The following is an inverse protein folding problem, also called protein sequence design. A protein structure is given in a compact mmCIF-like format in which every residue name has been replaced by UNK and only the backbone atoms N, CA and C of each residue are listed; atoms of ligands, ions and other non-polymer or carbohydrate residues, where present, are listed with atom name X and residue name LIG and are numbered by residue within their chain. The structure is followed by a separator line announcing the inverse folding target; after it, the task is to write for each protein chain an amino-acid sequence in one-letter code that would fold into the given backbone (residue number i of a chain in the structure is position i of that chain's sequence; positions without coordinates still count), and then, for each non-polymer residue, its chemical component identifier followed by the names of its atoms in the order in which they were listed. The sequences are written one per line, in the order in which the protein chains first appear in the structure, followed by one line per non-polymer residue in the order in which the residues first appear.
data_IF_712339650622
#
_entry.id   IF_712339650622
#
_cell.length_a   1.000
_cell.length_b   1.000
_cell.length_c   1.000
_cell.angle_alpha   90.00
_cell.angle_beta   90.00
_cell.angle_gamma   90.00
#
_symmetry.space_group_name_H-M   'P 1'
#
loop_
_entity.id
_entity.type
_entity.pdbx_description
1 polymer ?
#
# COMPACT_ATOMS: atom_id res chain seq x y z
N UNK A 1 14.42 -7.94 -6.22
CA UNK A 1 15.27 -6.53 -5.62
C UNK A 1 15.19 -7.05 -3.75
N UNK A 2 16.15 -6.52 -3.43
CA UNK A 2 16.68 -6.82 -2.00
C UNK A 2 15.82 -6.12 -0.90
N UNK A 3 15.05 -6.33 0.11
CA UNK A 3 14.39 -4.99 1.22
C UNK A 3 15.11 -3.92 1.37
N UNK A 4 16.53 -4.15 1.42
CA UNK A 4 16.92 -2.62 1.22
C UNK A 4 17.10 -2.29 0.08
N UNK A 5 16.48 -2.50 -0.67
CA UNK A 5 16.62 -1.95 -2.07
C UNK A 5 14.98 -1.01 -2.18
N UNK A 6 14.26 -2.33 -1.75
CA UNK A 6 12.61 -1.77 -1.59
C UNK A 6 12.74 -0.24 -0.44
N UNK A 7 13.24 -0.29 0.13
CA UNK A 7 13.07 0.77 1.19
C UNK A 7 13.49 1.78 0.54
N UNK A 8 14.81 2.17 0.20
CA UNK A 8 15.31 3.21 -1.17
C UNK A 8 14.53 3.66 -1.94
N UNK A 9 13.47 2.82 -2.32
CA UNK A 9 12.67 2.95 -3.46
C UNK A 9 12.04 3.78 -2.83
N UNK A 10 11.17 3.22 -1.75
CA UNK A 10 10.06 4.03 -1.31
C UNK A 10 10.51 5.37 -0.45
N UNK A 11 11.61 5.14 -0.03
CA UNK A 11 11.98 6.72 0.54
C UNK A 11 11.96 8.10 -0.67
N UNK A 12 12.37 7.39 -1.60
CA UNK A 12 12.53 8.71 -3.07
C UNK A 12 11.23 8.45 -3.72
N UNK A 13 10.22 7.61 -3.21
CA UNK A 13 8.98 7.99 -3.71
C UNK A 13 8.72 9.07 -3.81
N UNK A 14 7.61 9.62 -4.95
CA UNK A 14 6.43 11.18 -4.71
C UNK A 14 5.08 10.20 -3.77
N UNK A 15 4.74 8.85 -4.01
CA UNK A 15 3.71 8.30 -3.64
C UNK A 15 3.57 6.88 -3.83
N UNK A 16 3.22 6.10 -3.08
CA UNK A 16 3.09 4.93 -3.10
C UNK A 16 1.82 4.28 -2.55
N UNK A 17 1.33 3.38 -3.68
CA UNK A 17 -0.16 2.96 -3.75
C UNK A 17 0.19 1.24 -3.07
N UNK A 18 -0.37 0.88 -2.42
CA UNK A 18 -0.27 -0.15 -1.12
C UNK A 18 -1.43 -1.30 -1.80
N UNK A 19 -1.91 -2.24 -2.39
CA UNK A 19 -2.50 -3.30 -2.04
C UNK A 19 -2.59 -4.50 -1.13
N UNK A 20 -2.17 -4.47 0.03
CA UNK A 20 -2.20 -5.40 1.35
C UNK A 20 -3.50 -6.37 1.85
N UNK A 21 -3.43 -8.00 1.94
CA UNK A 21 -4.46 -8.25 2.86
C UNK A 21 -4.33 -8.49 4.44
N UNK A 22 -3.26 -7.36 4.51
CA UNK A 22 -3.13 -7.95 6.25
C UNK A 22 -2.62 -6.55 6.76
N UNK A 23 -1.73 -5.65 5.87
CA UNK A 23 -1.03 -4.29 6.77
C UNK A 23 0.33 -4.63 7.20
N UNK A 24 0.49 -6.46 7.19
CA UNK A 24 1.77 -6.45 7.95
C UNK A 24 2.78 -5.52 7.93
N UNK A 25 3.26 -5.10 6.79
CA UNK A 25 4.66 -4.54 6.48
C UNK A 25 4.59 -2.94 7.27
N UNK A 26 3.17 -2.05 7.47
CA UNK A 26 2.58 -0.93 7.66
C UNK A 26 2.44 -0.88 8.97
N UNK A 27 1.91 -2.14 9.81
CA UNK A 27 1.83 -2.06 11.32
C UNK A 27 2.56 -3.02 12.37
N UNK A 28 3.01 -4.01 11.49
CA UNK A 28 4.30 -4.75 12.52
C UNK A 28 5.56 -5.42 11.86
N UNK A 29 5.93 -4.69 10.71
CA UNK A 29 7.34 -4.81 10.34
C UNK A 29 7.75 -3.15 10.95
N UNK A 30 8.91 -3.50 11.73
CA UNK A 30 9.93 -2.00 12.42
C UNK A 30 10.31 -1.40 10.99
N UNK A 31 11.41 -1.84 10.39
CA UNK A 31 12.01 -1.02 9.32
C UNK A 31 11.03 -0.40 8.57
N UNK A 32 9.94 -0.64 8.19
CA UNK A 32 9.08 -0.40 7.33
C UNK A 32 8.11 1.04 8.41
N UNK A 33 7.39 0.33 9.44
CA UNK A 33 6.35 1.27 10.33
C UNK A 33 7.46 2.53 10.87
N UNK A 34 9.07 2.42 10.82
CA UNK A 34 9.94 3.58 10.94
C UNK A 34 9.89 4.60 9.83
N UNK A 35 9.84 3.98 8.75
CA UNK A 35 9.95 4.77 7.36
C UNK A 35 8.65 5.35 6.90
N UNK A 36 7.47 4.54 7.33
CA UNK A 36 6.25 5.23 7.24
C UNK A 36 6.18 6.37 8.10
N UNK A 37 6.41 6.07 9.57
CA UNK A 37 6.18 7.86 10.55
C UNK A 37 7.21 8.38 10.11
N UNK A 38 8.37 7.98 9.39
CA UNK A 38 8.87 9.51 8.92
C UNK A 38 8.37 9.99 7.84
N UNK A 39 7.81 9.05 6.52
CA UNK A 39 6.88 9.80 5.43
C UNK A 39 5.64 10.38 5.61
N UNK A 40 4.93 9.93 7.03
CA UNK A 40 3.70 10.56 7.32
C UNK A 40 3.73 12.14 7.81
N UNK A 41 5.10 12.72 7.78
CA UNK A 41 5.27 13.65 7.66
C UNK A 41 4.47 14.59 6.41
N UNK A 42 4.48 13.69 5.28
CA UNK A 42 3.98 14.22 3.75
C UNK A 42 2.54 13.40 3.46
N UNK A 43 1.60 13.20 4.88
CA UNK A 43 -0.08 12.84 4.90
C UNK A 43 -0.16 12.50 3.33
N UNK A 44 -0.09 12.50 2.51
CA UNK A 44 -0.69 12.00 1.34
C UNK A 44 -0.14 11.21 0.66
N UNK A 45 1.33 10.81 0.88
CA UNK A 45 2.03 9.77 0.63
C UNK A 45 1.27 8.80 0.34
N UNK A 46 0.49 8.04 0.47
CA UNK A 46 -0.13 6.42 1.11
C UNK A 46 -1.34 6.17 0.21
N UNK A 47 -1.30 5.30 -0.48
CA UNK A 47 -3.07 4.89 -0.95
C UNK A 47 -3.47 3.37 -1.13
N UNK A 48 -3.94 2.96 -0.10
CA UNK A 48 -4.76 1.88 0.21
C UNK A 48 -5.53 1.17 -0.22
N UNK A 49 -5.79 -0.01 -1.01
CA UNK A 49 -6.67 -1.02 -1.63
C UNK A 49 -6.46 -2.59 -0.32
N UNK A 50 -7.33 -2.72 0.46
CA UNK A 50 -7.82 -3.74 1.36
C UNK A 50 -9.07 -4.35 1.87
N UNK A 51 -8.72 -5.89 2.02
CA UNK A 51 -10.02 -6.19 1.99
C UNK A 51 -11.09 -5.92 3.27
N UNK A 52 -12.37 -5.92 3.41
CA UNK A 52 -13.31 -5.42 4.18
C UNK A 52 -13.81 -6.41 5.35
N UNK A 53 -12.43 -7.16 6.04
CA UNK A 53 -12.48 -8.31 6.98
C UNK A 53 -12.61 -7.29 8.29
N UNK A 54 -12.85 -8.34 9.72
CA UNK A 54 -12.62 -7.52 10.78
C UNK A 54 -11.41 -7.22 11.18
N UNK A 55 -10.34 -8.54 10.81
CA UNK A 55 -9.02 -7.99 11.23
C UNK A 55 -8.16 -6.69 10.57
N UNK A 56 -8.92 -6.76 9.29
CA UNK A 56 -8.27 -5.29 8.57
C UNK A 56 -8.88 -4.02 9.04
N UNK A 57 -9.66 -4.19 9.56
CA UNK A 57 -10.20 -2.77 10.26
C UNK A 57 -9.62 -3.00 11.57
N UNK A 58 -9.35 -3.49 12.25
CA UNK A 58 -8.35 -3.72 13.39
C UNK A 58 -7.19 -2.73 13.28
N UNK A 59 -6.73 -3.59 12.41
CA UNK A 59 -5.25 -3.07 11.80
C UNK A 59 -5.31 -1.75 11.32
N UNK A 60 -6.17 -1.17 10.89
CA UNK A 60 -6.18 0.20 10.39
C UNK A 60 -6.82 1.38 11.84
N UNK A 61 -7.24 1.04 12.77
CA UNK A 61 -7.33 1.10 14.14
C UNK A 61 -5.87 1.65 15.05
N UNK A 62 -5.60 0.53 14.41
CA UNK A 62 -3.39 0.45 14.94
C UNK A 62 -2.91 1.40 14.28
N UNK A 63 -2.86 0.94 13.37
CA UNK A 63 -2.51 1.97 11.83
C UNK A 63 -2.26 3.40 12.15
N UNK A 64 -3.90 3.77 12.65
CA UNK A 64 -4.15 5.25 12.87
C UNK A 64 -3.95 5.70 13.42
N UNK A 65 -3.99 5.07 15.05
CA UNK A 65 -3.23 5.48 16.60
C UNK A 65 -1.85 5.60 16.16
N UNK A 66 -0.88 4.74 15.94
CA UNK A 66 0.68 4.50 15.51
C UNK A 66 1.14 6.05 15.36
N UNK A 67 -0.33 6.55 13.94
CA UNK A 67 0.43 7.42 12.94
C UNK A 67 -0.44 8.52 13.14
N UNK A 68 -1.34 8.66 14.14
CA UNK A 68 -2.08 9.67 14.91
C UNK A 68 -2.90 10.74 13.80
N UNK A 69 -3.56 9.65 12.89
CA UNK A 69 -4.51 10.11 11.63
C UNK A 69 -5.52 10.74 12.42
N UNK A 70 -6.22 11.56 11.71
CA UNK A 70 -7.31 11.56 11.72
C UNK A 70 -8.79 10.54 10.90
N UNK A 71 -9.58 10.86 11.06
CA UNK A 71 -10.62 9.51 10.54
C UNK A 71 -11.03 10.00 8.78
N UNK A 72 -10.75 11.52 8.51
CA UNK A 72 -10.85 11.99 7.17
C UNK A 72 -9.42 11.45 6.84
N UNK A 73 -8.35 11.75 6.90
CA UNK A 73 -7.07 11.32 6.11
C UNK A 73 -7.32 9.36 6.13
N UNK A 74 -7.96 8.63 7.36
CA UNK A 74 -7.91 7.14 6.94
C UNK A 74 -8.52 7.22 5.74
N UNK A 75 -10.12 8.01 5.97
CA UNK A 75 -11.19 7.33 4.86
C UNK A 75 -10.53 8.25 3.06
N UNK A 76 -9.80 9.21 3.36
CA UNK A 76 -9.01 9.75 2.16
C UNK A 76 -7.97 8.43 1.58
N UNK A 77 -7.27 7.77 2.64
CA UNK A 77 -5.86 6.73 1.86
C UNK A 77 -6.18 5.43 1.95
N UNK A 78 -7.60 5.20 2.49
CA UNK A 78 -7.94 3.42 2.73
C UNK A 78 -9.20 2.98 1.66
N UNK A 79 -9.21 2.01 0.45
CA UNK A 79 -10.12 2.03 0.03
C UNK A 79 -10.47 0.65 0.39
N UNK A 80 -11.32 0.69 1.00
CA UNK A 80 -11.78 -1.09 2.02
C UNK A 80 -12.92 -1.64 0.56
N UNK A 81 -12.40 -2.77 0.51
CA UNK A 81 -13.27 -3.22 -0.84
C UNK A 81 -14.17 -4.62 0.14
N UNK A 82 -15.25 -4.99 -0.15
CA UNK A 82 -15.89 -6.46 0.28
C UNK A 82 -15.24 -7.16 -0.16
N UNK A 83 -15.06 -8.35 1.11
CA UNK A 83 -14.12 -9.92 1.03
C UNK A 83 -14.74 -10.55 -0.46
N UNK A 84 -16.02 -10.46 -0.85
CA UNK A 84 -16.09 -11.04 -2.42
C UNK A 84 -15.73 -10.50 -3.21
N UNK A 85 -15.06 -9.58 -3.53
CA UNK A 85 -14.37 -8.37 -4.36
C UNK A 85 -12.52 -8.42 -4.43
N UNK A 86 -12.02 -9.46 -3.48
CA UNK A 86 -10.62 -8.76 -2.90
C UNK A 86 -10.99 -10.64 -2.87
N UNK A 87 -10.15 -11.22 -3.94
CA UNK A 87 -9.48 -12.44 -4.10
C UNK A 87 -8.37 -12.75 -2.98
N UNK A 88 -8.76 -13.71 -2.38
CA UNK A 88 -7.27 -14.11 -1.36
C UNK A 88 -6.20 -13.86 -1.77
N UNK A 89 -4.95 -13.49 -1.56
CA UNK A 89 -3.80 -13.53 -2.16
C UNK A 89 -2.88 -13.30 -0.85
N UNK A 90 -1.67 -13.55 -0.85
CA UNK A 90 -1.20 -13.60 0.00
C UNK A 90 0.06 -12.39 0.07
N UNK A 91 0.73 -12.13 -1.13
CA UNK A 91 1.54 -11.22 -1.58
C UNK A 91 0.65 -9.56 -1.14
N UNK A 92 1.69 -8.75 -0.44
CA UNK A 92 1.78 -7.32 -0.60
C UNK A 92 2.05 -6.67 -1.50
N UNK A 93 1.77 -6.01 -2.51
CA UNK A 93 2.00 -5.15 -3.68
C UNK A 93 2.33 -3.47 -2.95
N UNK A 94 3.24 -3.32 -3.25
CA UNK A 94 3.93 -1.80 -3.18
C UNK A 94 3.95 -1.45 -5.04
N UNK A 95 3.20 0.21 -5.08
CA UNK A 95 3.48 0.95 -6.43
C UNK A 95 3.62 2.23 -6.02
N UNK A 96 4.79 2.39 -6.69
CA UNK A 96 6.06 3.78 -6.44
C UNK A 96 5.76 4.10 -7.77
N UNK A 97 5.49 5.30 -7.38
CA UNK A 97 4.92 6.68 -8.10
C UNK A 97 3.84 6.01 -9.32
N UNK A 98 2.69 5.46 -8.90
CA UNK A 98 2.02 5.14 -9.99
C UNK A 98 1.18 6.22 -11.08
N UNK A 99 1.09 7.18 -10.34
CA UNK A 99 0.34 8.87 -11.30
C UNK A 99 1.32 9.10 -12.59
N UNK A 100 2.96 8.59 -12.28
CA UNK A 100 4.23 8.52 -13.44
C UNK A 100 4.05 7.91 -14.48
N UNK A 101 4.44 8.24 -15.75
CA UNK A 101 4.60 7.50 -16.95
C UNK A 101 6.00 5.92 -16.36
N UNK A 102 6.71 6.73 -15.44
CA UNK A 102 7.72 5.80 -14.78
C UNK A 102 7.49 5.13 -13.55
N UNK A 103 6.36 4.24 -13.29
CA UNK A 103 6.14 3.41 -11.94
C UNK A 103 6.68 2.25 -11.94
N UNK A 104 6.84 1.74 -10.69
CA UNK A 104 7.39 1.08 -10.47
C UNK A 104 6.67 0.06 -9.22
N UNK A 105 6.49 -1.24 -9.67
CA UNK A 105 5.66 -1.99 -8.57
C UNK A 105 6.34 -3.61 -8.15
N UNK A 106 6.47 -3.93 -6.82
CA UNK A 106 6.86 -4.86 -6.22
C UNK A 106 5.90 -6.02 -5.36
N UNK A 107 6.38 -6.76 -4.83
CA UNK A 107 5.54 -7.79 -4.18
C UNK A 107 6.45 -8.15 -3.10
N UNK A 108 6.05 -8.57 -1.86
CA UNK A 108 6.33 -9.09 -0.98
C UNK A 108 5.74 -10.17 -0.39
N UNK A 109 5.67 -11.13 0.73
CA UNK A 109 5.28 -11.65 1.55
C UNK A 109 4.32 -10.94 2.29
N UNK A 110 3.01 -11.32 2.77
CA UNK A 110 2.40 -10.28 3.12
C UNK A 110 2.04 -10.52 4.74
N UNK A 111 2.56 -11.76 5.19
CA UNK A 111 2.37 -12.39 6.44
C UNK A 111 3.44 -12.59 7.25
N UNK A 112 4.47 -12.39 6.30
CA UNK A 112 5.87 -13.19 7.38
C UNK A 112 7.50 -12.18 6.58
N UNK A 113 8.05 -11.65 7.12
CA UNK A 113 8.91 -11.17 6.86
C UNK A 113 10.02 -12.05 6.28
N UNK A 114 9.91 -11.58 4.55
CA UNK A 114 10.60 -12.56 3.82
C UNK A 114 11.57 -11.37 3.09
N UNK A 115 12.75 -12.04 3.01
CA UNK A 115 13.93 -11.20 2.34
C UNK A 115 13.91 -10.97 0.88
N UNK A 116 12.57 -11.89 0.02
CA UNK A 116 12.35 -12.19 -1.64
C UNK A 116 11.27 -11.24 -2.19
N UNK A 117 11.99 -9.99 -2.67
CA UNK A 117 10.97 -9.03 -3.02
C UNK A 117 10.86 -9.28 -4.68
N UNK A 118 10.04 -9.77 -5.35
CA UNK A 118 9.17 -9.74 -6.62
C UNK A 118 9.09 -8.57 -7.24
N UNK A 119 10.14 -8.21 -7.91
CA UNK A 119 9.77 -6.86 -8.97
C UNK A 119 9.43 -6.95 -10.35
N UNK A 120 7.99 -6.35 -10.36
CA UNK A 120 7.42 -6.70 -11.68
C UNK A 120 8.06 -6.16 -12.85
N UNK A 121 7.66 -6.62 -14.20
CA UNK A 121 8.19 -5.81 -15.41
C UNK A 121 7.66 -4.61 -15.43
N UNK A 122 8.14 -3.67 -16.40
CA UNK A 122 7.54 -2.30 -16.57
C UNK A 122 6.13 -2.29 -17.00
N UNK A 123 5.74 -2.85 -17.94
CA UNK A 123 4.41 -3.08 -18.51
C UNK A 123 3.29 -3.20 -17.60
N UNK A 124 3.84 -4.60 -17.11
CA UNK A 124 2.96 -4.83 -15.59
C UNK A 124 2.54 -4.17 -14.59
N UNK A 125 4.01 -3.09 -14.56
CA UNK A 125 3.87 -2.45 -13.19
C UNK A 125 2.69 -0.96 -13.82
N UNK A 126 3.09 -0.57 -15.18
CA UNK A 126 2.06 0.08 -15.77
C UNK A 126 0.39 -0.47 -15.57
N UNK A 127 0.58 -1.56 -16.21
CA UNK A 127 -1.36 -1.92 -15.71
C UNK A 127 -1.58 -2.21 -14.50
N UNK A 128 -0.69 -2.38 -13.30
CA UNK A 128 -1.36 -2.69 -12.34
C UNK A 128 -1.90 -0.99 -11.52
N UNK A 129 -0.91 0.09 -12.00
CA UNK A 129 -1.29 1.19 -11.74
C UNK A 129 -2.35 1.43 -12.21
N UNK A 130 -3.01 1.42 -13.37
CA UNK A 130 -3.82 1.51 -14.19
C UNK A 130 -5.29 1.37 -13.29
N UNK A 131 -4.94 -0.48 -13.59
CA UNK A 131 -6.35 -0.80 -12.47
C UNK A 131 -6.64 -0.67 -11.29
N UNK A 132 -5.19 0.07 -10.29
CA UNK A 132 -5.59 0.28 -9.19
C UNK A 132 -5.94 1.80 -8.97
N UNK A 133 -5.87 2.76 -10.14
CA UNK A 133 -6.73 3.83 -10.57
C UNK A 133 -7.75 3.77 -10.55
N UNK A 134 -8.34 2.35 -11.45
CA UNK A 134 -9.88 2.36 -11.96
C UNK A 134 -11.02 2.15 -10.58
N UNK A 135 -9.80 0.63 -10.07
CA UNK A 135 -10.55 0.34 -9.14
C UNK A 135 -11.17 1.91 -8.01
N UNK A 136 -9.83 2.55 -7.39
CA UNK A 136 -9.76 4.22 -6.86
C UNK A 136 -11.43 4.98 -7.43
N UNK A 137 -11.47 4.99 -8.64
CA UNK A 137 -12.39 6.01 -9.10
C UNK A 137 -13.38 5.28 -8.97
N UNK A 138 -13.59 4.10 -9.42
CA UNK A 138 -15.17 2.90 -9.05
C UNK A 138 -15.49 3.19 -7.74
N UNK A 139 -15.04 3.08 -6.65
CA UNK A 139 -15.58 3.03 -5.70
C UNK A 139 -15.32 4.09 -4.49
N UNK A 140 -14.62 5.04 -4.91
CA UNK A 140 -13.68 6.21 -3.81
C UNK A 140 -14.77 7.87 -4.71
N UNK A 141 -15.16 7.18 -6.18
CA UNK A 141 -15.55 8.51 -6.81
C UNK A 141 -14.43 9.79 -7.37
N UNK A 142 -13.04 9.36 -6.70
CA UNK A 142 -12.17 10.29 -6.62
C UNK A 142 -10.75 9.89 -8.03
N UNK A 143 -10.54 10.79 -9.00
CA UNK A 143 -9.40 10.49 -9.62
C UNK A 143 -7.80 10.79 -8.47
N UNK A 144 -7.38 9.63 -8.21
CA UNK A 144 -5.93 9.71 -7.76
C UNK A 144 -4.68 10.17 -9.56
#
# INVERSE_FOLDING_TARGET
MTLKQLIKLEDKANEVWVISPSLHYDVENKDFSELVSVNLGQKTKYKYIVPGTKDINKQIDIYKKMYHLSEDEVSQNFLILPESEFNPFVLEIGIYNGSSKECTACAGAALEDGNDIILFKSNTAKDMAKSFKALWKKYKRVNL
#
